data_IF_437264602457
#
_entry.id   IF_437264602457
#
_cell.length_a   1.000
_cell.length_b   1.000
_cell.length_c   1.000
_cell.angle_alpha   90.00
_cell.angle_beta   90.00
_cell.angle_gamma   90.00
#
_symmetry.space_group_name_H-M   'P 1'
#
loop_
_entity.id
_entity.type
_entity.pdbx_description
1 polymer ?
#
# COMPACT_ATOMS: atom_id res chain seq x y z
N UNK A 1 -4.90 10.92 -32.93
CA UNK A 1 -5.47 11.78 -31.51
C UNK A 1 -5.13 11.22 -30.48
N UNK A 2 -3.88 11.37 -29.72
CA UNK A 2 -3.37 10.54 -28.29
C UNK A 2 -4.00 11.22 -27.36
N UNK A 3 -4.50 10.55 -26.27
CA UNK A 3 -5.02 11.14 -24.88
C UNK A 3 -3.57 11.20 -23.99
N UNK A 4 -3.27 12.47 -23.46
CA UNK A 4 -1.94 12.73 -22.78
C UNK A 4 -2.87 13.21 -21.14
N UNK A 5 -2.39 12.66 -20.44
CA UNK A 5 -2.89 13.04 -18.61
C UNK A 5 -2.22 14.25 -18.56
N UNK A 6 -2.50 15.36 -17.78
CA UNK A 6 -2.49 16.84 -17.73
C UNK A 6 -1.17 17.11 -16.30
N UNK A 7 -1.38 15.70 -15.92
CA UNK A 7 -0.15 15.21 -14.67
C UNK A 7 1.04 15.07 -15.16
N UNK A 8 1.58 14.87 -16.18
CA UNK A 8 2.46 14.27 -16.45
C UNK A 8 2.66 12.90 -16.79
N UNK A 9 4.14 12.50 -17.16
CA UNK A 9 4.57 11.04 -16.95
C UNK A 9 4.08 10.71 -15.30
N UNK A 10 3.62 9.00 -15.60
CA UNK A 10 3.90 8.46 -13.74
C UNK A 10 5.03 8.23 -13.61
N UNK A 11 5.14 8.37 -12.45
CA UNK A 11 6.62 8.09 -11.87
C UNK A 11 6.83 6.33 -12.28
N UNK A 12 8.06 5.93 -12.31
CA UNK A 12 8.96 5.09 -12.94
C UNK A 12 8.09 3.52 -11.91
N UNK A 13 7.43 3.09 -11.97
CA UNK A 13 7.36 1.84 -11.01
C UNK A 13 8.03 0.65 -10.33
N UNK A 14 8.64 0.31 -9.30
CA UNK A 14 9.71 -0.46 -9.51
C UNK A 14 9.29 -2.46 -9.74
N UNK A 15 9.89 -2.56 -10.82
CA UNK A 15 9.76 -3.80 -11.56
C UNK A 15 10.50 -4.91 -10.39
N UNK A 16 11.01 -4.22 -9.37
CA UNK A 16 11.49 -5.32 -8.38
C UNK A 16 10.79 -5.72 -7.21
N UNK A 17 9.78 -5.16 -7.13
CA UNK A 17 9.18 -5.93 -5.16
C UNK A 17 7.72 -6.51 -6.13
N UNK A 18 7.49 -7.39 -5.07
CA UNK A 18 6.73 -7.88 -4.84
C UNK A 18 5.48 -7.18 -4.31
N UNK A 19 3.96 -7.09 -4.94
CA UNK A 19 3.14 -6.34 -4.49
C UNK A 19 2.65 -6.23 -2.67
N UNK A 20 3.10 -7.24 -1.96
CA UNK A 20 3.39 -6.98 -0.59
C UNK A 20 3.94 -5.73 -0.85
N UNK A 21 5.56 -6.08 -0.77
CA UNK A 21 6.55 -5.01 -0.18
C UNK A 21 6.33 -3.89 -1.21
N UNK A 22 5.74 -3.74 -2.13
CA UNK A 22 4.90 -2.35 -2.94
C UNK A 22 4.59 -1.79 -1.63
N UNK A 23 3.46 -2.47 -1.37
CA UNK A 23 2.22 -2.07 -0.63
C UNK A 23 3.06 -1.65 1.12
N UNK A 24 3.81 -2.41 1.46
CA UNK A 24 4.19 -2.39 2.81
C UNK A 24 5.79 -1.57 3.35
N UNK A 25 6.29 -1.82 1.87
CA UNK A 25 8.03 -1.22 2.12
C UNK A 25 8.36 0.25 1.26
N UNK A 26 7.48 0.68 0.39
CA UNK A 26 7.50 1.49 -0.35
C UNK A 26 7.37 2.56 0.32
N UNK A 27 8.58 3.82 0.40
CA UNK A 27 8.07 5.12 0.69
C UNK A 27 7.98 6.59 -0.94
N UNK A 28 6.95 6.92 -0.77
CA UNK A 28 6.37 7.74 -2.14
C UNK A 28 6.64 8.96 -1.47
N UNK A 29 6.91 10.66 -2.13
CA UNK A 29 6.78 11.71 -1.55
C UNK A 29 4.88 12.10 -1.26
N UNK A 30 4.33 11.06 -2.80
CA UNK A 30 2.79 11.38 -2.50
C UNK A 30 2.24 10.59 -1.69
N UNK A 31 2.74 9.04 -1.00
CA UNK A 31 2.23 8.39 0.05
C UNK A 31 1.68 9.08 1.19
N UNK A 32 0.52 8.71 1.30
CA UNK A 32 -0.01 9.55 2.98
C UNK A 32 0.83 9.04 3.90
N UNK A 33 0.88 9.27 4.57
CA UNK A 33 1.74 8.90 6.51
C UNK A 33 0.41 8.86 7.50
N UNK A 34 -0.14 7.51 7.35
CA UNK A 34 -0.84 7.20 8.23
C UNK A 34 -0.29 6.94 9.53
N UNK A 35 -1.12 7.79 10.78
CA UNK A 35 -0.93 7.86 12.08
C UNK A 35 -0.92 6.20 12.44
N UNK A 36 -0.10 6.49 13.95
CA UNK A 36 0.29 5.81 14.37
C UNK A 36 -1.09 4.54 15.18
N UNK A 37 -1.11 3.52 15.34
CA UNK A 37 -2.10 2.78 15.98
C UNK A 37 -3.34 3.00 14.82
N UNK A 38 -3.55 4.12 13.48
CA UNK A 38 -4.18 3.85 12.51
C UNK A 38 -4.65 2.13 11.86
N UNK A 39 -5.74 1.72 12.15
CA UNK A 39 -6.20 0.03 10.74
C UNK A 39 -5.81 0.27 10.04
N UNK A 40 -4.97 -1.21 9.66
CA UNK A 40 -4.98 -0.99 8.05
C UNK A 40 -5.78 -1.78 7.60
N UNK A 41 -6.55 -2.96 8.31
CA UNK A 41 -7.79 -3.59 7.93
C UNK A 41 -8.97 -3.96 8.92
N UNK A 42 -9.88 -3.62 9.13
CA UNK A 42 -10.96 -4.09 9.91
C UNK A 42 -11.94 -5.55 9.72
N UNK A 43 -11.70 -6.48 10.70
CA UNK A 43 -12.84 -7.16 10.04
C UNK A 43 -14.22 -7.29 10.38
N UNK A 44 -15.26 -7.18 9.15
CA UNK A 44 -16.35 -7.03 9.03
C UNK A 44 -17.34 -7.15 9.85
N UNK A 45 -17.14 -8.91 10.64
CA UNK A 45 -17.58 -10.06 11.27
C UNK A 45 -17.32 -9.78 12.76
N UNK A 46 -16.38 -9.46 12.97
CA UNK A 46 -15.61 -9.43 14.52
C UNK A 46 -15.64 -7.80 15.02
N UNK A 47 -15.14 -6.89 13.64
CA UNK A 47 -14.90 -5.85 14.23
C UNK A 47 -13.49 -5.08 14.38
N UNK A 48 -12.53 -6.39 14.14
CA UNK A 48 -11.45 -6.69 14.83
C UNK A 48 -10.62 -6.01 14.23
N UNK A 49 -9.81 -4.68 14.58
CA UNK A 49 -8.67 -3.98 13.56
C UNK A 49 -7.56 -5.22 13.49
N UNK A 50 -6.95 -4.71 12.48
CA UNK A 50 -5.38 -5.42 12.17
C UNK A 50 -4.26 -4.16 11.84
N UNK A 51 -3.47 -4.64 12.41
CA UNK A 51 -1.71 -3.62 12.26
C UNK A 51 -1.09 -3.67 11.21
N UNK A 52 -0.61 -3.08 10.51
CA UNK A 52 0.34 -3.10 9.02
C UNK A 52 1.31 -4.38 9.79
N UNK A 53 2.07 -4.69 10.72
CA UNK A 53 2.76 -5.99 10.83
C UNK A 53 2.07 -7.22 11.03
N UNK A 54 0.53 -7.40 11.44
CA UNK A 54 -0.01 -8.32 11.28
C UNK A 54 -0.45 -8.68 9.60
N UNK A 55 -0.77 -7.82 9.13
CA UNK A 55 -1.07 -7.76 7.57
C UNK A 55 -0.31 -7.97 6.49
N UNK A 56 1.28 -7.21 6.97
CA UNK A 56 2.57 -7.53 6.41
C UNK A 56 2.74 -9.04 6.35
N UNK A 57 3.16 -9.43 7.77
CA UNK A 57 3.24 -11.00 7.93
C UNK A 57 2.31 -11.99 7.22
N UNK A 58 1.01 -11.66 7.21
CA UNK A 58 0.28 -12.85 6.58
C UNK A 58 0.22 -12.84 5.06
N UNK A 59 0.63 -11.75 4.25
CA UNK A 59 0.68 -10.98 3.07
C UNK A 59 2.60 -11.88 2.43
N UNK A 60 3.04 -12.41 3.51
CA UNK A 60 4.66 -12.27 3.26
C UNK A 60 4.67 -14.28 2.78
N UNK A 61 3.33 -14.63 3.54
CA UNK A 61 3.29 -16.54 3.64
C UNK A 61 2.24 -16.96 2.35
N UNK A 62 2.13 -16.24 1.65
CA UNK A 62 1.26 -16.57 0.64
C UNK A 62 1.81 -16.46 -1.01
#
# INVERSE_FOLDING_TARGET
MEISSISGPLPPIPDSLTIPQFIFDCEYVTRPMRRAGTPWLIDDTTGRALGRDEVRSSAALG
#
